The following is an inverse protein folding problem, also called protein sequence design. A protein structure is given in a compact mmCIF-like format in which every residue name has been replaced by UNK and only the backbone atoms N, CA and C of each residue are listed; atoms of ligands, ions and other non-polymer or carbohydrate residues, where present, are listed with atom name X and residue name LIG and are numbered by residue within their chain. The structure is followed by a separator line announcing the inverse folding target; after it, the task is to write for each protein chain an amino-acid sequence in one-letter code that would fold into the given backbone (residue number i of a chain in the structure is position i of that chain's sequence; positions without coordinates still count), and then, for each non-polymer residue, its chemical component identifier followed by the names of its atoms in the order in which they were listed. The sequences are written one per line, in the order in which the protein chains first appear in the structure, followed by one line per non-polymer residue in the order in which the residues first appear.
data_IF_933044421162
#
_entry.id   IF_933044421162
#
_cell.length_a   1.000
_cell.length_b   1.000
_cell.length_c   1.000
_cell.angle_alpha   90.00
_cell.angle_beta   90.00
_cell.angle_gamma   90.00
#
_symmetry.space_group_name_H-M   'P 1'
#
loop_
_entity.id
_entity.type
_entity.pdbx_description
1 polymer ?
#
# COMPACT_ATOMS: atom_id res chain seq x y z
N UNK A 1 13.34 -24.31 5.52
CA UNK A 1 12.14 -24.11 5.41
C UNK A 1 11.51 -22.55 5.60
N UNK A 2 11.88 -21.39 5.79
CA UNK A 2 11.23 -20.49 5.79
C UNK A 2 11.28 -19.72 4.63
N UNK A 3 12.33 -19.62 3.70
CA UNK A 3 12.25 -19.49 2.42
C UNK A 3 11.11 -20.46 1.20
N UNK A 4 11.65 -21.44 1.54
CA UNK A 4 10.10 -22.11 0.45
C UNK A 4 9.01 -21.92 0.68
N UNK A 5 8.33 -21.68 2.05
CA UNK A 5 7.31 -20.76 2.31
C UNK A 5 6.92 -19.69 1.75
N UNK A 6 7.70 -18.71 1.64
CA UNK A 6 7.25 -17.48 1.19
C UNK A 6 7.60 -17.65 -0.42
N UNK A 7 8.60 -18.57 -0.68
CA UNK A 7 8.71 -18.47 -2.24
C UNK A 7 7.00 -19.34 -2.39
N UNK A 8 6.10 -20.04 -2.34
CA UNK A 8 5.09 -20.13 -2.52
C UNK A 8 3.77 -19.49 -2.14
N UNK A 9 4.21 -18.77 -1.08
CA UNK A 9 3.20 -17.49 -1.02
C UNK A 9 3.50 -16.69 -2.34
N UNK A 10 4.90 -16.13 -2.41
CA UNK A 10 4.49 -15.49 -3.63
C UNK A 10 3.64 -16.03 -5.07
N UNK A 11 3.74 -16.98 -4.93
CA UNK A 11 2.49 -17.61 -6.10
C UNK A 11 1.43 -17.73 -5.80
N UNK A 12 0.87 -18.07 -4.71
CA UNK A 12 -0.42 -18.05 -3.81
C UNK A 12 -1.26 -17.17 -3.25
N UNK A 13 -0.78 -16.05 -2.35
CA UNK A 13 -1.11 -15.70 -1.53
C UNK A 13 -1.88 -14.02 -1.65
N UNK A 14 -2.69 -14.10 -2.75
CA UNK A 14 -3.18 -13.18 -3.33
C UNK A 14 -4.31 -12.02 -2.84
N UNK A 15 -4.50 -12.93 -1.71
CA UNK A 15 -6.25 -12.30 -0.68
C UNK A 15 -5.20 -12.13 0.86
N UNK A 16 -5.70 -11.13 1.30
CA UNK A 16 -5.20 -10.96 2.72
C UNK A 16 -6.67 -11.18 3.65
N UNK A 17 -6.86 -11.52 4.94
CA UNK A 17 -8.20 -11.77 5.23
C UNK A 17 -8.20 -10.73 6.07
N UNK A 18 -9.39 -9.68 5.87
CA UNK A 18 -9.44 -8.58 6.89
C UNK A 18 -9.26 -8.96 8.13
N UNK A 19 -8.94 -7.78 9.02
CA UNK A 19 -9.08 -7.73 10.44
C UNK A 19 -10.21 -7.34 10.73
N UNK A 20 -10.40 -7.74 12.21
CA UNK A 20 -11.46 -7.28 12.88
C UNK A 20 -11.84 -5.99 13.04
N UNK A 21 -13.32 -5.09 12.91
CA UNK A 21 -13.27 -3.63 13.22
C UNK A 21 -12.35 -3.40 14.48
N UNK A 22 -12.38 -3.91 15.62
CA UNK A 22 -11.58 -3.78 16.39
C UNK A 22 -10.39 -3.95 16.90
N UNK A 23 -9.47 -4.45 15.55
CA UNK A 23 -8.24 -4.55 15.30
C UNK A 23 -7.80 -2.95 14.84
N UNK A 24 -8.86 -2.43 13.36
CA UNK A 24 -8.61 -1.25 13.33
C UNK A 24 -8.70 -0.21 14.10
N UNK A 25 -9.81 -0.27 15.18
CA UNK A 25 -9.81 0.84 16.19
C UNK A 25 -8.60 1.26 17.16
N UNK A 26 -7.98 0.24 17.12
CA UNK A 26 -6.42 -0.19 17.93
C UNK A 26 -5.15 0.22 17.36
N UNK A 27 -5.51 0.87 15.41
CA UNK A 27 -3.96 1.19 14.86
C UNK A 27 -3.55 2.37 15.22
N UNK A 28 -2.53 3.00 15.14
CA UNK A 28 -1.94 4.18 15.16
C UNK A 28 -1.83 4.64 13.86
N UNK A 29 -1.99 3.99 12.98
CA UNK A 29 -1.76 5.18 11.57
C UNK A 29 -2.52 3.90 10.10
N UNK A 30 -2.48 4.83 9.03
CA UNK A 30 -2.97 4.26 7.87
C UNK A 30 -2.07 4.87 6.52
N UNK A 31 -1.43 3.32 6.40
CA UNK A 31 -0.39 3.39 5.16
C UNK A 31 -0.78 3.40 4.03
N UNK A 32 -1.11 4.57 3.45
CA UNK A 32 -1.62 4.08 1.47
C UNK A 32 -0.94 3.89 0.15
N UNK A 33 -0.84 2.59 0.07
CA UNK A 33 0.08 2.85 -1.49
C UNK A 33 -0.72 2.71 -2.32
N UNK A 34 -0.45 4.04 -3.51
CA UNK A 34 -0.83 4.40 -4.50
C UNK A 34 -1.36 2.87 -5.93
N UNK A 35 -2.05 2.66 -6.51
CA UNK A 35 -2.28 2.12 -7.88
C UNK A 35 -2.76 2.67 -9.01
N UNK A 36 -1.95 2.51 -9.75
CA UNK A 36 -2.02 3.14 -11.07
C UNK A 36 -2.10 4.24 -11.21
N UNK A 37 -1.22 5.03 -12.05
CA UNK A 37 -1.21 6.41 -12.31
C UNK A 37 -1.86 7.25 -13.95
N UNK A 38 -2.34 8.01 -13.86
CA UNK A 38 -2.69 8.84 -14.77
C UNK A 38 -1.90 10.04 -15.13
N UNK A 39 -1.96 10.64 -16.47
CA UNK A 39 -1.32 11.70 -16.79
C UNK A 39 -0.97 13.53 -16.09
N UNK A 40 -2.43 13.55 -15.50
CA UNK A 40 -3.03 14.67 -14.97
C UNK A 40 -3.76 14.64 -13.38
N UNK A 41 -4.46 13.35 -13.34
CA UNK A 41 -4.98 12.91 -12.45
C UNK A 41 -5.15 12.02 -11.46
N UNK A 42 -5.68 11.32 -10.43
CA UNK A 42 -5.56 10.55 -10.03
C UNK A 42 -6.46 9.71 -11.12
N UNK A 43 -6.15 8.06 -10.54
CA UNK A 43 -6.95 7.42 -11.37
C UNK A 43 -8.17 6.56 -10.34
N UNK A 44 -8.74 5.65 -10.66
CA UNK A 44 -9.91 5.55 -9.97
C UNK A 44 -9.70 4.21 -8.88
N UNK A 45 -8.48 3.53 -9.47
CA UNK A 45 -8.01 2.60 -7.93
C UNK A 45 -7.78 3.62 -7.06
N UNK A 46 -7.18 4.74 -7.11
CA UNK A 46 -6.21 6.06 -6.13
C UNK A 46 -8.07 6.54 -5.67
N UNK A 47 -8.70 6.88 -6.13
CA UNK A 47 -9.99 7.40 -5.82
C UNK A 47 -10.79 6.90 -5.06
N UNK A 48 -10.80 5.33 -5.43
CA UNK A 48 -11.65 4.44 -4.11
C UNK A 48 -10.74 4.09 -2.72
N UNK A 49 -9.49 4.21 -3.14
CA UNK A 49 -8.42 4.10 -2.03
C UNK A 49 -8.48 5.46 -1.17
N UNK A 50 -8.40 6.37 -1.88
CA UNK A 50 -8.84 7.84 -1.07
C UNK A 50 -10.62 7.53 -0.31
N UNK A 51 -11.52 7.23 -0.77
CA UNK A 51 -13.14 7.08 0.36
C UNK A 51 -12.54 6.02 1.23
N UNK A 52 -11.68 4.92 0.93
CA UNK A 52 -11.43 4.07 2.24
C UNK A 52 -10.64 4.46 3.29
N UNK A 53 -9.67 5.67 2.94
CA UNK A 53 -8.70 6.28 3.58
C UNK A 53 -9.53 7.40 4.29
N UNK A 54 -10.37 8.21 4.25
CA UNK A 54 -11.09 9.45 4.57
C UNK A 54 -12.47 8.28 5.36
N UNK A 55 -12.63 7.48 5.14
CA UNK A 55 -13.60 7.04 6.24
C UNK A 55 -12.88 6.28 7.42
N UNK A 56 -11.62 5.77 7.34
CA UNK A 56 -10.76 5.25 8.17
C UNK A 56 -10.42 6.45 9.23
N UNK A 57 -10.45 7.63 8.50
CA UNK A 57 -9.89 9.01 9.32
C UNK A 57 -10.89 9.27 10.08
N UNK A 58 -11.86 8.86 9.32
CA UNK A 58 -12.95 10.08 9.78
C UNK A 58 -13.87 9.17 11.49
N UNK A 59 -13.39 7.52 11.24
CA UNK A 59 -14.26 6.51 11.78
C UNK A 59 -13.14 6.42 13.42
N UNK A 60 -12.14 6.27 13.09
CA UNK A 60 -10.88 6.13 14.22
C UNK A 60 -9.92 7.06 14.53
N UNK A 61 -9.86 8.00 13.82
CA UNK A 61 -8.98 9.44 14.01
C UNK A 61 -7.61 9.23 13.17
N UNK A 62 -7.12 7.84 13.03
CA UNK A 62 -6.14 7.45 12.27
C UNK A 62 -5.25 8.43 11.54
N UNK A 63 -4.45 9.37 12.06
CA UNK A 63 -3.27 9.79 10.59
C UNK A 63 -3.25 8.96 9.84
N UNK A 64 -2.86 9.55 8.03
CA UNK A 64 -2.74 9.28 7.40
C UNK A 64 -1.12 9.48 6.77
N UNK A 65 -0.82 8.40 6.55
CA UNK A 65 0.58 8.56 5.54
C UNK A 65 0.33 8.00 3.91
N UNK A 66 -0.10 8.74 3.12
CA UNK A 66 -0.31 8.44 1.45
C UNK A 66 0.47 9.10 0.46
N UNK A 67 0.69 7.66 -0.31
CA UNK A 67 1.13 7.83 -1.72
C UNK A 67 0.66 8.77 -1.97
N UNK A 68 1.15 10.29 -3.00
CA UNK A 68 0.65 11.43 -3.80
C UNK A 68 -1.01 11.17 -4.50
N UNK A 69 -0.80 10.18 -5.32
CA UNK A 69 -1.92 10.06 -5.66
C UNK A 69 -3.33 9.40 -5.17
N UNK A 70 -3.21 8.98 -4.22
CA UNK A 70 -4.12 8.99 -3.26
C UNK A 70 -4.73 10.67 -2.48
N UNK A 71 -3.48 11.26 -1.70
CA UNK A 71 -3.53 12.19 -1.00
C UNK A 71 -4.07 13.39 -1.69
N UNK A 72 -3.49 13.35 -3.08
CA UNK A 72 -4.79 14.45 -3.50
C UNK A 72 -5.83 14.16 -4.13
N UNK A 73 -6.55 12.94 -3.64
CA UNK A 73 -7.79 13.26 -3.83
C UNK A 73 -8.80 13.64 -2.31
N UNK A 74 -7.73 13.76 -1.85
CA UNK A 74 -8.25 14.06 -0.27
C UNK A 74 -7.49 15.56 0.05
N UNK A 75 -7.98 16.87 -0.56
CA UNK A 75 -6.60 17.80 -0.30
C UNK A 75 -7.66 18.53 0.87
N UNK A 76 -8.59 18.38 1.68
CA UNK A 76 -9.59 19.46 3.03
C UNK A 76 -9.16 18.23 4.01
N UNK A 77 -8.20 17.32 3.93
CA UNK A 77 -8.02 16.62 5.05
C UNK A 77 -6.91 16.29 5.36
N UNK A 78 -6.38 16.62 6.61
CA UNK A 78 -4.89 16.98 7.09
C UNK A 78 -4.56 15.47 7.31
N UNK A 79 -2.87 15.35 6.50
CA UNK A 79 -2.20 14.18 6.19
C UNK A 79 -0.65 14.70 7.40
N UNK A 80 -0.98 13.32 7.90
CA UNK A 80 0.81 12.81 8.61
C UNK A 80 1.77 13.16 7.80
N UNK A 81 1.81 12.53 6.77
CA UNK A 81 2.69 12.71 5.82
C UNK A 81 2.37 12.12 4.15
N UNK A 82 2.69 12.68 3.41
CA UNK A 82 2.57 12.87 1.83
C UNK A 82 4.08 11.84 0.85
N UNK A 83 3.83 11.04 0.87
CA UNK A 83 4.85 10.17 -0.39
C UNK A 83 5.14 10.76 -1.76
N UNK A 84 6.04 11.57 -1.76
CA UNK A 84 5.39 11.95 -3.72
C UNK A 84 6.74 11.21 -4.47
N UNK A 85 7.92 11.15 -3.93
CA UNK A 85 9.27 10.75 -4.81
C UNK A 85 9.82 9.81 -3.99
N UNK A 86 10.77 9.42 -4.79
CA UNK A 86 12.11 8.42 -4.15
C UNK A 86 12.87 9.26 -3.65
N UNK A 87 14.07 9.43 -2.43
CA UNK A 87 14.56 10.06 -2.01
C UNK A 87 15.95 9.64 -2.97
N UNK A 88 16.02 9.65 -3.63
CA UNK A 88 17.19 9.29 -4.85
C UNK A 88 16.63 9.97 -6.13
N UNK A 89 16.93 11.03 -6.64
CA UNK A 89 16.13 11.67 -7.79
C UNK A 89 16.39 10.93 -9.01
N UNK A 90 15.35 11.11 -9.94
CA UNK A 90 15.47 9.68 -10.71
C UNK A 90 15.44 8.71 -11.07
N UNK A 91 15.33 8.12 -9.52
CA UNK A 91 14.42 6.59 -9.06
C UNK A 91 13.35 6.54 -8.94
N UNK A 92 12.68 5.42 -9.87
CA UNK A 92 11.04 4.89 -9.36
C UNK A 92 11.01 4.47 -8.54
N UNK A 93 10.25 5.80 -7.62
CA UNK A 93 9.25 5.09 -6.54
C UNK A 93 8.98 4.12 -6.39
N UNK A 94 9.29 2.92 -5.60
CA UNK A 94 8.75 1.26 -5.81
C UNK A 94 8.22 1.81 -4.18
N UNK A 95 7.30 0.53 -3.89
CA UNK A 95 6.59 0.14 -2.47
C UNK A 95 7.62 -0.56 -1.40
N UNK A 96 8.85 -0.52 -1.93
CA UNK A 96 9.72 -0.77 -0.47
C UNK A 96 10.05 0.81 -0.19
N UNK A 97 10.69 1.35 -0.87
CA UNK A 97 10.25 2.97 -0.72
C UNK A 97 9.61 3.51 -0.23
N UNK A 98 8.53 3.64 -0.82
CA UNK A 98 7.74 4.41 0.09
C UNK A 98 6.94 4.37 1.46
N UNK A 99 6.81 2.73 1.47
CA UNK A 99 6.31 2.01 3.23
C UNK A 99 8.00 2.30 3.82
N UNK A 100 9.81 2.33 3.44
CA UNK A 100 9.91 2.83 4.03
C UNK A 100 10.24 4.17 4.71
N UNK A 101 9.93 5.24 3.50
CA UNK A 101 9.67 6.33 3.93
C UNK A 101 8.65 6.73 5.23
N UNK A 102 7.47 6.00 4.51
CA UNK A 102 6.66 6.22 5.61
C UNK A 102 6.98 5.43 7.10
N UNK A 103 7.83 4.38 7.11
CA UNK A 103 8.50 4.25 8.52
C UNK A 103 9.33 4.66 9.11
N UNK A 104 9.95 6.14 8.37
CA UNK A 104 10.64 6.72 9.11
C UNK A 104 9.89 8.10 9.67
N UNK A 105 8.64 8.20 9.19
CA UNK A 105 7.42 9.41 9.72
C UNK A 105 7.05 8.20 10.88
N UNK A 106 6.54 7.64 10.86
CA UNK A 106 6.04 6.60 12.20
C UNK A 106 7.14 6.53 13.18
N UNK A 107 8.39 6.31 12.93
CA UNK A 107 9.23 6.16 14.23
C UNK A 107 9.62 7.19 15.02
N UNK A 108 9.15 8.62 14.29
CA UNK A 108 9.15 10.05 14.80
C UNK A 108 7.79 10.08 15.79
N UNK A 109 7.18 9.35 15.25
CA UNK A 109 5.83 9.20 16.86
C UNK A 109 5.30 7.87 17.83
N UNK A 110 6.35 7.35 17.32
CA UNK A 110 6.41 5.99 18.11
C UNK A 110 4.86 4.47 17.64
N UNK A 111 4.37 5.34 16.12
CA UNK A 111 3.64 4.47 15.65
C UNK A 111 4.64 2.92 15.31
N UNK A 112 3.48 1.82 15.44
CA UNK A 112 3.90 0.81 15.27
C UNK A 112 2.86 -0.08 14.67
N UNK A 113 1.99 -0.09 14.93
CA UNK A 113 0.17 -0.65 14.39
C UNK A 113 -0.21 0.08 13.00
N UNK A 114 0.03 -0.59 12.07
CA UNK A 114 -0.14 0.20 10.73
C UNK A 114 -1.46 -0.56 10.47
N UNK A 115 -2.90 0.21 9.29
CA UNK A 115 -3.62 -0.15 8.87
C UNK A 115 -2.78 -0.29 7.21
N UNK A 116 -2.89 -1.10 6.33
CA UNK A 116 -1.84 -0.82 4.78
C UNK A 116 -3.34 -1.01 4.35
N UNK A 117 -2.77 0.11 3.13
CA UNK A 117 -3.99 0.39 2.58
C UNK A 117 -3.34 0.59 1.30
N UNK A 118 -4.51 -0.87 -0.02
CA UNK A 118 -3.26 -0.86 -1.30
C UNK A 118 -4.49 -1.86 -1.86
N UNK A 119 -4.69 -1.63 -3.07
CA UNK A 119 -5.28 -2.52 -4.01
C UNK A 119 -4.80 -3.51 -3.95
N UNK A 120 -6.12 -4.90 -3.47
CA UNK A 120 -6.34 -5.88 -3.83
C UNK A 120 -4.76 -7.01 -3.96
N UNK A 121 -5.28 -7.32 -5.32
CA UNK A 121 -4.03 -7.98 -5.80
C UNK A 121 -2.35 -7.12 -5.56
N UNK A 122 -1.98 -5.85 -5.25
CA UNK A 122 -0.98 -5.26 -4.51
C UNK A 122 -0.65 -5.49 -2.78
N UNK A 123 -1.92 -6.30 -2.35
CA UNK A 123 -2.02 -5.84 -1.00
C UNK A 123 -1.01 -6.67 -0.11
N UNK A 124 -0.90 -8.09 -0.79
CA UNK A 124 -0.26 -9.00 -0.33
C UNK A 124 1.56 -8.65 -0.03
N UNK A 125 2.06 -7.95 -1.07
CA UNK A 125 3.17 -7.56 -1.07
C UNK A 125 3.65 -6.20 -0.35
N UNK A 126 2.55 -5.29 -0.19
CA UNK A 126 2.36 -4.13 1.08
C UNK A 126 2.16 -4.58 2.22
N UNK A 127 1.94 -5.85 2.62
CA UNK A 127 1.87 -6.33 3.87
C UNK A 127 3.14 -6.66 4.31
N UNK A 128 3.79 -7.38 3.34
CA UNK A 128 5.01 -8.24 3.96
C UNK A 128 5.80 -7.22 3.72
N UNK A 129 6.19 -6.52 3.20
CA UNK A 129 7.46 -5.42 2.94
C UNK A 129 6.71 -4.57 4.25
N UNK A 130 5.56 -4.45 4.75
CA UNK A 130 5.50 -3.66 6.05
C UNK A 130 5.80 -4.37 7.25
N UNK A 131 5.78 -5.34 7.13
CA UNK A 131 6.14 -6.44 8.34
C UNK A 131 7.76 -6.48 8.37
N UNK A 132 8.27 -6.45 7.49
CA UNK A 132 9.58 -6.67 7.06
C UNK A 132 10.28 -5.34 7.80
N UNK A 133 9.71 -3.98 7.64
CA UNK A 133 10.41 -2.76 8.22
C UNK A 133 9.62 -3.02 9.75
N UNK A 134 8.99 -3.96 10.43
CA UNK A 134 8.78 -3.93 11.67
C UNK A 134 7.25 -3.48 12.10
N UNK A 135 6.49 -3.19 10.64
CA UNK A 135 5.34 -3.01 11.71
C UNK A 135 4.23 -4.06 12.08
N UNK A 136 3.33 -3.70 13.09
CA UNK A 136 2.06 -4.54 12.70
C UNK A 136 1.08 -4.28 12.34
N UNK A 137 0.86 -4.89 11.24
CA UNK A 137 -0.29 -4.98 9.88
C UNK A 137 -1.01 -4.56 10.67
N UNK A 138 -2.32 -4.51 10.57
CA UNK A 138 -3.47 -4.51 10.11
C UNK A 138 -4.06 -4.08 8.86
N UNK A 139 -4.97 -5.44 8.70
CA UNK A 139 -5.73 -5.54 7.04
C UNK A 139 -6.77 -5.12 7.09
N UNK A 140 -7.34 -4.33 5.96
CA UNK A 140 -8.50 -3.66 5.69
C UNK A 140 -9.00 -4.45 4.29
N UNK A 141 -10.10 -4.50 4.43
CA UNK A 141 -11.13 -5.16 3.00
C UNK A 141 -11.32 -3.77 2.44
N UNK A 142 -10.15 -4.17 0.56
CA UNK A 142 -10.05 -3.43 -0.57
C UNK A 142 -10.75 -4.41 -1.72
N UNK A 143 -11.61 -5.53 -1.50
CA UNK A 143 -11.73 -5.75 -2.34
C UNK A 143 -12.89 -5.33 -3.58
N UNK A 144 -13.79 -4.15 -3.30
CA UNK A 144 -14.08 -3.29 -4.39
C UNK A 144 -12.99 -2.11 -5.14
N UNK A 145 -11.86 -1.81 -4.55
CA UNK A 145 -11.11 -1.46 -5.43
C UNK A 145 -10.58 -1.60 -6.80
N UNK A 146 -10.84 -0.54 -7.87
CA UNK A 146 -11.20 -1.17 -9.09
C UNK A 146 -9.76 -1.14 -9.63
N UNK A 147 -9.68 -1.76 -10.73
CA UNK A 147 -8.66 -1.75 -11.72
C UNK A 147 -8.68 0.00 -12.52
N UNK A 148 -7.49 0.89 -13.00
CA UNK A 148 -7.81 1.72 -13.79
C UNK A 148 -7.26 1.42 -15.35
N UNK A 149 -8.10 1.59 -16.58
CA UNK A 149 -7.75 1.08 -17.83
C UNK A 149 -7.29 2.39 -18.12
N UNK A 150 -7.08 3.31 -17.55
CA UNK A 150 -6.41 4.82 -18.64
C UNK A 150 -5.00 4.92 -17.57
N UNK A 151 -4.72 4.23 -16.68
CA UNK A 151 -3.16 4.15 -15.95
C UNK A 151 -2.52 4.02 -17.01
N UNK A 152 -1.41 5.18 -16.82
CA UNK A 152 -0.04 4.82 -18.22
C UNK A 152 0.58 4.02 -17.51
N UNK A 153 1.02 3.76 -16.66
CA UNK A 153 1.55 1.94 -16.31
C UNK A 153 0.58 1.13 -16.63
N UNK A 154 0.77 0.55 -17.70
CA UNK A 154 0.14 -0.50 -18.42
C UNK A 154 -0.30 -1.50 -17.76
N UNK A 155 0.92 -2.19 -16.83
CA UNK A 155 0.69 -3.36 -15.55
C UNK A 155 -0.88 -2.78 -15.07
N UNK A 156 -1.14 -2.01 -13.99
CA UNK A 156 -2.09 -1.73 -13.15
C UNK A 156 -3.31 -1.39 -13.87
N UNK A 157 -3.59 -1.75 -15.70
CA UNK A 157 -5.12 -1.33 -16.20
C UNK A 157 -5.47 -2.42 -15.58
N UNK A 158 -5.06 -3.86 -15.74
CA UNK A 158 -6.21 -5.06 -15.67
C UNK A 158 -5.45 -6.13 -14.37
N UNK A 159 -6.29 -7.05 -14.12
CA UNK A 159 -5.59 -8.23 -13.09
C UNK A 159 -4.78 -9.22 -14.18
N UNK A 160 -5.08 -9.34 -15.54
CA UNK A 160 -4.15 -9.97 -16.07
C UNK A 160 -2.67 -9.54 -16.18
N UNK A 161 -2.85 -8.32 -16.50
CA UNK A 161 -1.50 -7.41 -16.76
C UNK A 161 -0.84 -7.21 -15.32
N UNK A 162 -1.69 -7.00 -14.18
CA UNK A 162 -0.63 -6.99 -12.89
C UNK A 162 -0.39 -8.67 -12.35
N UNK A 163 -0.88 -9.35 -12.26
CA UNK A 163 -1.02 -10.64 -11.65
C UNK A 163 1.14 -11.18 -11.63
N UNK A 164 1.25 -10.88 -13.17
CA UNK A 164 2.74 -11.24 -13.69
C UNK A 164 3.41 -10.32 -13.35
N UNK A 165 3.34 -9.23 -13.55
CA UNK A 165 3.83 -7.96 -13.10
C UNK A 165 4.57 -8.20 -11.62
N UNK A 166 3.45 -8.44 -10.54
CA UNK A 166 3.26 -8.48 -9.19
C UNK A 166 4.33 -9.74 -8.90
N UNK A 167 4.12 -10.85 -9.62
CA UNK A 167 4.97 -11.80 -8.70
C UNK A 167 6.23 -11.76 -9.39
N UNK A 168 6.52 -11.14 -10.40
CA UNK A 168 8.25 -10.96 -10.57
C UNK A 168 8.54 -10.13 -9.64
N UNK A 169 8.17 -9.05 -9.59
CA UNK A 169 8.42 -7.79 -7.93
C UNK A 169 8.17 -8.82 -7.08
N UNK A 170 7.88 -9.40 -6.24
CA UNK A 170 7.65 -9.83 -5.60
C UNK A 170 8.95 -11.34 -5.23
N UNK A 171 8.81 -12.21 -6.75
CA UNK A 171 10.45 -12.96 -6.09
C UNK A 171 11.39 -12.02 -6.13
N UNK A 172 11.53 -10.71 -6.86
CA UNK A 172 12.71 -9.97 -6.79
C UNK A 172 12.94 -9.45 -5.39
N UNK A 173 11.59 -9.26 -5.02
CA UNK A 173 11.94 -8.52 -3.50
C UNK A 173 12.03 -9.70 -2.81
N UNK A 174 11.64 -11.13 -2.74
CA UNK A 174 12.53 -12.11 -2.03
C UNK A 174 13.98 -12.31 -1.99
N UNK A 175 14.83 -12.21 -3.36
CA UNK A 175 15.67 -12.83 -3.55
C UNK A 175 16.89 -10.99 -2.37
N UNK A 176 15.97 -10.11 -2.72
CA UNK A 176 16.41 -8.72 -2.08
C UNK A 176 16.50 -8.58 -0.87
N UNK A 177 15.70 -9.75 0.17
CA UNK A 177 15.85 -9.82 1.56
C UNK A 177 14.52 -8.92 2.26
N UNK A 178 13.48 -8.44 0.87
CA UNK A 178 12.34 -7.20 1.27
C UNK A 178 11.30 -7.78 1.74
N UNK A 179 11.00 -9.19 1.68
CA UNK A 179 9.66 -9.91 2.25
C UNK A 179 10.30 -10.98 2.71
#
# INVERSE_FOLDING_TARGET
MHFLKKLLCCFFCWKVVPSLEEELGRADVVLGQSFGLRKTSPGDSNKALAKIAKRLHKKYELPLILQWEIADCLPKLSKAGIIREHRVKGKYLDTYEALSQAKAICDRYGWKKAVILAHPHHYWRCVMIAKKLGFITVAIDTYRVPYDMLSIQKWTKTSLRFIPYDFAARINHLFRGLI
#
